data_IF_086778455292
#
_entry.id   IF_086778455292
#
_cell.length_a   1.000
_cell.length_b   1.000
_cell.length_c   1.000
_cell.angle_alpha   90.00
_cell.angle_beta   90.00
_cell.angle_gamma   90.00
#
_symmetry.space_group_name_H-M   'P 1'
#
loop_
_entity.id
_entity.type
_entity.pdbx_description
1 polymer ?
#
# COMPACT_ATOMS: atom_id res chain seq x y z
N UNK A 1 -14.81 -9.40 -34.54
CA UNK A 1 -14.66 -8.88 -33.28
C UNK A 1 -13.41 -10.27 -32.32
N UNK A 2 -12.05 -9.69 -32.58
CA UNK A 2 -10.69 -10.09 -32.50
C UNK A 2 -10.92 -10.36 -30.57
N UNK A 3 -10.86 -11.49 -30.18
CA UNK A 3 -10.98 -11.41 -28.71
C UNK A 3 -9.05 -10.85 -28.52
N UNK A 4 -9.30 -10.00 -27.77
CA UNK A 4 -7.71 -9.29 -27.42
C UNK A 4 -6.55 -9.80 -26.77
N UNK A 5 -7.33 -11.21 -25.99
CA UNK A 5 -6.37 -11.94 -25.11
C UNK A 5 -5.97 -13.21 -25.46
N UNK A 6 -5.61 -13.56 -26.81
CA UNK A 6 -4.74 -14.24 -27.54
C UNK A 6 -3.44 -14.64 -27.69
N UNK A 7 -2.56 -13.47 -27.17
CA UNK A 7 -1.19 -13.85 -27.38
C UNK A 7 -0.33 -13.74 -26.26
N UNK A 8 0.12 -15.21 -25.77
CA UNK A 8 0.83 -15.72 -24.67
C UNK A 8 1.95 -14.67 -24.22
N UNK A 9 2.60 -13.82 -25.01
CA UNK A 9 3.39 -13.14 -24.29
C UNK A 9 2.49 -11.61 -23.34
N UNK A 10 1.68 -11.20 -23.97
CA UNK A 10 0.99 -10.40 -23.21
C UNK A 10 0.49 -11.04 -21.69
N UNK A 11 0.44 -12.36 -21.44
CA UNK A 11 0.15 -13.04 -20.48
C UNK A 11 0.66 -12.93 -19.78
N UNK A 12 2.47 -13.61 -20.17
CA UNK A 12 4.07 -13.21 -19.36
C UNK A 12 4.60 -12.24 -18.92
N UNK A 13 4.00 -11.06 -19.39
CA UNK A 13 3.70 -9.46 -19.47
C UNK A 13 2.93 -9.55 -18.23
N UNK A 14 1.55 -9.68 -18.04
CA UNK A 14 0.95 -9.50 -17.48
C UNK A 14 0.69 -10.18 -15.83
N UNK A 15 1.70 -11.07 -16.07
CA UNK A 15 2.31 -12.21 -14.72
C UNK A 15 3.31 -11.49 -14.58
N UNK A 16 3.90 -11.38 -15.05
CA UNK A 16 5.68 -10.42 -14.38
C UNK A 16 5.01 -9.41 -13.59
N UNK A 17 4.25 -8.36 -14.19
CA UNK A 17 3.74 -7.12 -13.47
C UNK A 17 3.15 -7.45 -12.50
N UNK A 18 2.78 -8.38 -12.15
CA UNK A 18 1.43 -9.38 -11.15
C UNK A 18 2.61 -9.69 -10.03
N UNK A 19 3.92 -9.83 -10.51
CA UNK A 19 4.86 -10.55 -9.63
C UNK A 19 6.10 -9.26 -9.12
N UNK A 20 5.63 -8.15 -9.52
CA UNK A 20 6.46 -6.87 -9.52
C UNK A 20 6.42 -6.74 -7.94
N UNK A 21 7.26 -6.44 -7.19
CA UNK A 21 7.14 -5.26 -5.91
C UNK A 21 7.19 -3.97 -6.28
N UNK A 22 6.29 -3.18 -5.79
CA UNK A 22 6.49 -1.93 -5.54
C UNK A 22 7.28 -1.98 -4.21
N UNK A 23 7.56 -0.94 -4.28
CA UNK A 23 8.66 -0.14 -3.06
C UNK A 23 7.84 1.38 -2.34
N UNK A 24 7.22 1.67 -2.08
CA UNK A 24 6.62 2.75 -1.71
C UNK A 24 7.29 3.56 -0.68
N UNK A 25 7.29 4.96 -0.33
CA UNK A 25 7.98 5.79 0.93
C UNK A 25 6.69 6.93 1.26
N UNK A 26 6.21 7.11 2.08
CA UNK A 26 5.24 7.95 2.52
C UNK A 26 5.55 8.90 3.66
N UNK A 27 4.89 9.83 4.04
CA UNK A 27 4.89 10.93 5.11
C UNK A 27 4.16 12.09 5.17
N UNK A 28 3.57 12.11 6.48
CA UNK A 28 2.54 12.95 6.92
C UNK A 28 2.03 13.88 8.14
N UNK A 29 2.56 14.81 8.23
CA UNK A 29 2.15 15.39 10.15
C UNK A 29 0.49 15.94 9.86
N UNK A 30 -0.26 14.92 11.18
CA UNK A 30 -1.12 14.99 11.28
C UNK A 30 -1.58 14.53 12.76
N UNK A 31 -2.08 15.23 13.59
CA UNK A 31 -2.41 15.30 14.78
C UNK A 31 -2.93 13.63 14.88
N UNK A 32 -2.23 12.33 15.70
CA UNK A 32 -2.99 11.15 15.99
C UNK A 32 -2.96 10.53 17.38
N UNK A 33 -4.15 10.67 18.34
CA UNK A 33 -4.37 10.55 19.64
C UNK A 33 -4.82 8.86 19.45
N UNK A 34 -5.33 8.07 18.75
CA UNK A 34 -5.33 6.47 18.15
C UNK A 34 -4.11 6.18 18.43
N UNK A 35 -3.29 6.12 18.53
CA UNK A 35 -1.69 5.22 17.93
C UNK A 35 -1.69 3.56 17.81
N UNK A 36 -1.93 3.42 19.25
CA UNK A 36 -2.26 1.70 19.18
C UNK A 36 -3.06 1.07 18.51
N UNK A 37 -4.48 1.54 18.74
CA UNK A 37 -5.10 1.09 17.63
C UNK A 37 -4.97 0.86 15.94
N UNK A 38 -4.51 2.12 15.41
CA UNK A 38 -3.70 2.37 14.65
C UNK A 38 -2.54 1.36 14.34
N UNK A 39 -1.76 1.16 14.95
CA UNK A 39 -0.51 0.09 15.20
C UNK A 39 -1.35 -1.51 14.83
N UNK A 40 -2.42 -1.79 15.65
CA UNK A 40 -2.78 -2.96 16.11
C UNK A 40 -3.66 -2.96 14.22
N UNK A 41 -4.54 -2.53 13.95
CA UNK A 41 -5.15 -2.27 12.56
C UNK A 41 -4.21 -2.50 11.38
N UNK A 42 -2.90 -1.48 11.13
CA UNK A 42 -1.97 -1.89 9.97
C UNK A 42 -1.64 -2.97 10.12
N UNK A 43 -0.97 -3.09 11.11
CA UNK A 43 0.02 -4.53 11.26
C UNK A 43 -0.99 -6.09 11.11
N UNK A 44 -2.00 -5.97 11.36
CA UNK A 44 -3.21 -6.98 11.23
C UNK A 44 -3.19 -6.71 9.01
N UNK A 45 -3.41 -5.54 9.05
CA UNK A 45 -3.66 -5.75 7.30
C UNK A 45 -2.61 -5.86 6.64
N UNK A 46 -0.71 -5.56 6.82
CA UNK A 46 0.22 -5.51 6.48
C UNK A 46 0.30 -6.80 6.02
N UNK A 47 0.25 -7.74 7.35
CA UNK A 47 0.47 -8.98 7.63
C UNK A 47 -0.78 -9.89 6.52
N UNK A 48 -1.67 -9.53 6.77
CA UNK A 48 -2.43 -10.13 5.93
C UNK A 48 -2.52 -10.13 4.34
N UNK A 49 -1.68 -9.15 3.99
CA UNK A 49 -1.38 -8.58 2.57
C UNK A 49 0.05 -9.43 2.09
N UNK A 50 0.81 -9.89 3.47
CA UNK A 50 1.87 -10.30 3.02
C UNK A 50 3.31 -9.25 2.38
N UNK A 51 2.37 -8.14 2.87
CA UNK A 51 3.43 -6.47 3.26
C UNK A 51 5.02 -6.87 3.84
N UNK A 52 5.59 -5.94 3.58
CA UNK A 52 7.20 -5.84 4.31
C UNK A 52 7.72 -4.52 4.64
N UNK A 53 8.58 -4.05 5.43
CA UNK A 53 8.28 -2.63 5.53
C UNK A 53 8.02 -2.24 7.71
N UNK A 54 8.19 -0.86 7.61
CA UNK A 54 8.33 -0.47 8.48
C UNK A 54 6.93 1.17 8.49
N UNK A 55 5.88 0.93 9.25
CA UNK A 55 5.35 2.13 9.59
C UNK A 55 5.64 2.79 11.04
N UNK A 56 6.17 3.78 11.37
CA UNK A 56 6.01 4.42 12.10
C UNK A 56 4.90 5.56 12.57
N UNK A 57 4.53 5.41 13.62
CA UNK A 57 3.43 6.22 14.38
C UNK A 57 3.65 7.10 15.31
N UNK A 58 3.52 8.35 15.58
CA UNK A 58 3.89 9.22 16.38
C UNK A 58 2.83 10.30 16.03
N UNK A 59 2.74 11.21 17.60
CA UNK A 59 1.82 11.95 17.88
C UNK A 59 1.27 13.02 16.71
N UNK A 60 2.61 13.53 16.24
CA UNK A 60 2.51 14.11 14.91
C UNK A 60 2.35 13.79 13.72
N UNK A 61 2.06 12.63 13.61
CA UNK A 61 1.94 11.80 12.71
C UNK A 61 2.77 10.59 11.95
N UNK A 62 2.82 10.36 10.30
CA UNK A 62 3.18 8.91 9.89
C UNK A 62 4.58 8.98 9.29
N UNK A 63 5.54 8.04 9.24
CA UNK A 63 6.21 7.77 8.36
C UNK A 63 6.39 6.24 7.73
N UNK A 64 5.82 6.00 6.53
CA UNK A 64 5.63 4.71 5.70
C UNK A 64 6.82 4.29 5.31
N UNK A 65 7.45 2.98 4.88
CA UNK A 65 8.24 2.44 4.05
C UNK A 65 7.75 0.78 3.72
N UNK A 66 7.13 1.14 2.63
CA UNK A 66 6.28 -0.42 2.57
C UNK A 66 6.43 -1.37 1.10
N UNK A 67 7.06 -2.58 1.13
CA UNK A 67 7.15 -3.81 0.04
C UNK A 67 6.34 -4.56 -0.20
N UNK A 68 5.32 -4.73 -1.51
CA UNK A 68 4.81 -5.50 -1.79
C UNK A 68 4.27 -5.21 -3.39
N UNK A 69 3.21 -6.54 -3.99
CA UNK A 69 2.92 -6.40 -4.98
C UNK A 69 1.87 -5.25 -5.02
N UNK A 70 1.65 -4.82 -6.23
CA UNK A 70 1.13 -3.71 -6.86
C UNK A 70 -0.58 -3.67 -6.27
N UNK A 71 -0.92 -4.79 -6.13
CA UNK A 71 -2.06 -5.02 -5.64
C UNK A 71 -2.57 -4.78 -4.27
N UNK A 72 -1.39 -5.11 -3.36
CA UNK A 72 -1.32 -5.38 -1.73
C UNK A 72 -1.64 -3.64 -1.11
N UNK A 73 -0.25 -3.08 -2.50
CA UNK A 73 0.17 -1.59 -1.96
C UNK A 73 -1.22 -0.95 -2.12
N UNK A 74 -2.22 -0.96 -3.01
CA UNK A 74 -3.25 -0.37 -3.62
C UNK A 74 -4.41 -0.78 -2.66
N UNK A 75 -4.51 -1.77 -1.97
CA UNK A 75 -5.57 -2.56 -1.11
C UNK A 75 -5.10 -1.53 0.13
N UNK A 76 -3.84 -1.70 0.53
CA UNK A 76 -3.60 -0.64 2.10
C UNK A 76 -3.79 0.29 1.95
N UNK A 77 -3.25 1.54 0.57
CA UNK A 77 -3.13 2.95 0.53
C UNK A 77 -5.47 2.98 0.39
N UNK A 78 -5.77 2.63 -0.09
CA UNK A 78 -7.43 3.20 -0.23
C UNK A 78 -7.55 2.58 1.11
N UNK A 79 -7.28 1.87 1.97
CA UNK A 79 -7.93 1.48 3.29
C UNK A 79 -7.38 2.99 4.00
N UNK A 80 -6.11 3.27 4.02
CA UNK A 80 -5.53 4.48 4.71
C UNK A 80 -6.23 5.90 3.85
N UNK A 81 -6.25 5.98 2.65
CA UNK A 81 -7.01 6.74 2.55
C UNK A 81 -8.76 7.54 2.84
N UNK A 82 -9.43 6.33 3.57
CA UNK A 82 -10.75 6.53 3.49
C UNK A 82 -10.32 7.22 5.03
N UNK A 83 -9.52 7.41 5.74
CA UNK A 83 -9.27 7.83 7.44
C UNK A 83 -8.97 9.33 6.40
N UNK A 84 -9.92 10.75 6.59
CA UNK A 84 -9.55 11.94 6.27
C UNK A 84 -8.54 12.35 6.90
N UNK A 85 -7.65 11.93 8.19
CA UNK A 85 -6.33 12.27 8.88
C UNK A 85 -5.49 12.20 7.45
N UNK A 86 -5.45 11.11 6.51
CA UNK A 86 -4.53 10.62 5.95
C UNK A 86 -4.86 11.13 3.79
N UNK A 87 -6.14 11.11 3.82
CA UNK A 87 -6.81 11.15 2.52
C UNK A 87 -6.01 12.56 1.72
N UNK A 88 -5.78 12.52 0.96
CA UNK A 88 -4.82 12.68 -0.74
C UNK A 88 -3.12 12.88 0.12
N UNK A 89 -3.13 11.67 0.70
CA UNK A 89 -1.10 11.50 1.25
C UNK A 89 -0.10 11.43 -0.45
N UNK A 90 0.58 12.56 -0.36
CA UNK A 90 1.52 12.04 -1.53
C UNK A 90 2.26 10.56 -0.74
N UNK A 91 2.47 9.81 -2.17
CA UNK A 91 3.15 8.55 -1.83
C UNK A 91 4.05 8.57 -3.21
N UNK A 92 5.34 8.23 -2.32
CA UNK A 92 6.54 8.52 -3.58
C UNK A 92 6.29 6.63 -4.06
N UNK A 93 7.27 6.26 -5.31
CA UNK A 93 7.15 4.72 -5.63
C UNK A 93 8.23 4.12 -6.51
#
# INVERSE_FOLDING_TARGET
>A
MSNRLQHPEQRLAAAEAESAILNIAAYRFVAIHDREQLREQWLEQCLALGMKGTILIAPEGINVFLAAPAFAIESWLNGLQADQRFAGLEVKY
#
